data_IF_015957883476
#
_entry.id   IF_015957883476
#
_cell.length_a   1.000
_cell.length_b   1.000
_cell.length_c   1.000
_cell.angle_alpha   90.00
_cell.angle_beta   90.00
_cell.angle_gamma   90.00
#
_symmetry.space_group_name_H-M   'P 1'
#
loop_
_entity.id
_entity.type
_entity.pdbx_description
1 polymer ?
#
# COMPACT_ATOMS: atom_id res chain seq x y z
N UNK A 1 6.59 16.32 21.18
CA UNK A 1 8.16 16.71 20.39
C UNK A 1 7.96 17.59 19.13
N UNK A 2 8.75 18.98 19.65
CA UNK A 2 8.83 19.80 18.34
C UNK A 2 9.90 19.83 17.25
N UNK A 3 9.82 20.14 16.07
CA UNK A 3 10.66 20.01 14.82
C UNK A 3 12.16 20.30 14.83
N UNK A 4 12.80 20.97 16.11
CA UNK A 4 13.62 21.42 16.72
C UNK A 4 14.56 20.65 17.12
N UNK A 5 13.66 19.86 17.90
CA UNK A 5 14.43 18.77 18.61
C UNK A 5 14.67 17.31 17.79
N UNK A 6 13.68 17.42 16.65
CA UNK A 6 14.30 16.26 15.49
C UNK A 6 15.22 16.01 15.06
N UNK A 7 15.57 17.59 14.61
CA UNK A 7 16.76 18.03 13.93
C UNK A 7 18.11 17.74 14.82
N UNK A 8 18.28 18.31 15.93
CA UNK A 8 18.34 18.14 16.85
C UNK A 8 19.17 16.51 17.44
N UNK A 9 18.26 15.38 17.24
CA UNK A 9 18.38 13.89 17.43
C UNK A 9 19.02 13.68 16.13
N UNK A 10 18.50 14.24 15.15
CA UNK A 10 19.06 13.44 13.50
C UNK A 10 20.70 13.98 13.44
N UNK A 11 21.25 15.28 13.89
CA UNK A 11 22.66 15.52 13.99
C UNK A 11 23.29 14.66 14.97
N UNK A 12 22.61 14.29 16.18
CA UNK A 12 23.30 13.38 16.98
C UNK A 12 23.80 11.99 16.15
N UNK A 13 23.10 11.42 15.72
CA UNK A 13 22.92 10.53 15.20
C UNK A 13 23.41 10.40 13.89
N UNK A 14 24.13 11.12 13.40
CA UNK A 14 24.97 11.68 12.21
C UNK A 14 26.10 11.73 12.86
N UNK A 15 26.69 12.71 13.93
CA UNK A 15 27.95 12.61 14.85
C UNK A 15 28.25 11.02 15.09
N UNK A 16 26.95 10.34 15.54
CA UNK A 16 27.63 8.91 16.41
C UNK A 16 27.63 7.85 15.11
N UNK A 17 27.39 8.00 14.23
CA UNK A 17 28.02 7.03 12.45
C UNK A 17 29.35 7.77 12.64
N UNK A 18 29.32 9.04 12.22
CA UNK A 18 30.60 9.37 11.94
C UNK A 18 32.02 9.08 12.34
N UNK A 19 31.91 9.36 14.05
CA UNK A 19 32.62 8.75 14.93
C UNK A 19 32.78 7.29 15.38
N UNK A 20 32.28 6.30 14.92
CA UNK A 20 31.43 5.33 14.89
C UNK A 20 33.09 4.17 13.85
N UNK A 21 34.00 3.63 14.97
CA UNK A 21 35.39 3.21 14.02
C UNK A 21 34.99 1.34 13.75
N UNK A 22 33.65 0.92 14.51
CA UNK A 22 33.01 -0.65 14.52
C UNK A 22 32.76 -0.63 12.65
N UNK A 23 33.73 -0.80 11.98
CA UNK A 23 33.56 -1.10 10.39
C UNK A 23 32.17 -2.32 10.32
N UNK A 24 32.02 -3.36 11.22
CA UNK A 24 30.75 -4.37 10.64
C UNK A 24 29.60 -3.64 11.43
N UNK A 25 29.64 -2.73 12.17
CA UNK A 25 28.43 -1.76 12.59
C UNK A 25 28.01 -0.82 11.36
N UNK A 26 29.22 -0.09 10.39
CA UNK A 26 29.02 0.64 9.76
C UNK A 26 28.60 0.07 8.60
N UNK A 27 29.15 -1.12 7.98
CA UNK A 27 28.76 -2.02 6.83
C UNK A 27 26.74 -2.50 6.72
N UNK A 28 26.40 -2.82 8.10
CA UNK A 28 25.28 -3.08 8.76
C UNK A 28 24.21 -1.86 8.47
N UNK A 29 24.66 -0.65 8.94
CA UNK A 29 24.06 0.87 8.58
C UNK A 29 23.81 0.91 7.05
N UNK A 30 24.91 0.72 6.44
CA UNK A 30 24.91 0.94 4.81
C UNK A 30 24.06 0.05 4.51
N UNK A 31 23.84 -1.37 4.38
CA UNK A 31 23.19 -2.59 4.40
C UNK A 31 21.92 -2.46 4.18
N UNK A 32 21.51 -1.62 5.76
CA UNK A 32 20.19 -1.15 5.51
C UNK A 32 19.75 0.01 4.93
N UNK A 33 20.08 1.04 4.23
CA UNK A 33 19.85 1.76 3.69
C UNK A 33 19.85 1.67 2.04
N UNK A 34 20.95 0.77 1.71
CA UNK A 34 20.39 -0.25 0.55
C UNK A 34 19.39 -0.82 0.32
N UNK A 35 19.05 -1.36 1.40
CA UNK A 35 17.46 -2.27 1.35
C UNK A 35 16.63 -1.72 1.04
N UNK A 36 16.47 -0.37 1.85
CA UNK A 36 15.42 0.63 1.81
C UNK A 36 15.13 1.20 0.14
N UNK A 37 16.08 1.63 -0.45
CA UNK A 37 16.43 1.75 -1.31
C UNK A 37 15.63 0.99 -2.31
N UNK A 38 16.14 -0.67 -1.95
CA UNK A 38 15.50 -2.20 -2.96
C UNK A 38 14.20 -2.10 -2.36
N UNK A 39 13.83 -1.71 -1.53
CA UNK A 39 12.33 -2.06 -1.40
C UNK A 39 11.37 -1.38 -1.62
N UNK A 40 12.19 0.07 -1.84
CA UNK A 40 11.19 1.45 -2.36
C UNK A 40 10.81 1.05 -4.02
N UNK A 41 11.81 0.53 -4.27
CA UNK A 41 11.91 0.38 -6.08
C UNK A 41 11.00 -1.02 -5.76
N UNK A 42 10.92 -1.98 -5.17
CA UNK A 42 10.27 -2.99 -5.45
C UNK A 42 8.84 -3.00 -4.97
N UNK A 43 8.04 -1.87 -4.29
CA UNK A 43 6.90 -1.52 -4.34
C UNK A 43 6.46 -0.68 -4.93
N UNK A 44 6.85 -0.31 -5.94
CA UNK A 44 6.29 0.26 -7.86
C UNK A 44 6.10 -0.37 -8.77
N UNK A 45 5.48 -2.14 -8.46
CA UNK A 45 4.97 -2.42 -9.53
C UNK A 45 3.79 -2.66 -8.82
N UNK A 46 2.83 -1.78 -8.34
CA UNK A 46 1.28 -1.41 -7.85
C UNK A 46 0.63 -2.21 -9.29
N UNK A 47 -0.28 -2.74 -9.28
CA UNK A 47 -0.80 -2.78 -10.82
C UNK A 47 -1.63 -1.45 -10.52
N UNK A 48 -2.04 -0.87 -11.69
CA UNK A 48 -2.80 0.25 -12.22
C UNK A 48 -4.35 0.69 -11.06
N UNK A 49 -3.78 1.40 -10.06
CA UNK A 49 -5.05 1.24 -8.99
C UNK A 49 -6.43 1.80 -9.63
N UNK A 50 -7.24 0.85 -9.13
CA UNK A 50 -8.58 1.60 -10.14
C UNK A 50 -8.95 2.85 -9.51
N UNK A 51 -8.87 3.63 -10.58
CA UNK A 51 -9.75 5.45 -10.58
C UNK A 51 -10.92 5.50 -9.40
N UNK A 52 -10.83 6.90 -9.04
CA UNK A 52 -12.31 7.15 -8.41
C UNK A 52 -13.66 6.60 -8.97
N UNK A 53 -13.54 6.94 -10.28
CA UNK A 53 -14.79 7.03 -11.31
C UNK A 53 -15.12 5.81 -11.32
N UNK A 54 -13.86 4.87 -11.56
CA UNK A 54 -14.15 2.94 -11.96
C UNK A 54 -15.13 2.59 -10.92
N UNK A 55 -13.94 2.90 -9.31
CA UNK A 55 -14.70 2.82 -8.46
C UNK A 55 -16.08 2.75 -8.06
N UNK A 56 -17.06 4.13 -8.50
CA UNK A 56 -17.84 4.63 -8.51
C UNK A 56 -19.09 4.23 -9.13
N UNK A 57 -18.21 4.10 -10.74
CA UNK A 57 -19.16 3.35 -11.50
C UNK A 57 -19.83 1.84 -11.42
N UNK A 58 -18.64 1.11 -10.72
CA UNK A 58 -18.61 -0.24 -9.90
C UNK A 58 -20.14 0.12 -8.88
N UNK A 59 -20.04 0.51 -8.13
CA UNK A 59 -21.00 1.05 -7.13
C UNK A 59 -22.76 1.04 -7.59
N UNK A 60 -22.43 2.41 -8.61
CA UNK A 60 -23.96 2.65 -9.02
C UNK A 60 -24.27 1.33 -10.11
N UNK A 61 -23.54 0.69 -10.58
CA UNK A 61 -24.14 -0.50 -11.22
C UNK A 61 -24.53 -1.65 -10.18
N UNK A 62 -23.77 -1.82 -9.26
CA UNK A 62 -24.29 -3.05 -8.20
C UNK A 62 -25.09 -2.40 -7.21
N UNK A 63 -25.60 -1.09 -7.54
CA UNK A 63 -27.10 -0.60 -6.90
C UNK A 63 -28.04 -0.68 -7.84
N UNK A 64 -27.75 -0.43 -8.89
CA UNK A 64 -29.18 -0.35 -9.87
C UNK A 64 -29.44 -1.99 -10.05
N UNK A 65 -28.45 -2.83 -9.82
CA UNK A 65 -28.51 -4.48 -10.46
C UNK A 65 -29.85 -5.13 -8.93
N UNK A 66 -29.28 -4.46 -7.81
CA UNK A 66 -29.99 -4.74 -6.82
C UNK A 66 -31.18 -4.25 -6.65
N UNK A 67 -31.40 -3.06 -6.99
CA UNK A 67 -32.66 -1.87 -7.20
C UNK A 67 -33.95 -3.19 -8.10
N UNK A 68 -33.21 -3.36 -9.36
CA UNK A 68 -33.35 -4.11 -10.03
C UNK A 68 -34.24 -5.49 -9.95
N UNK A 69 -33.44 -6.89 -8.73
CA UNK A 69 -33.88 -7.37 -8.27
C UNK A 69 -35.05 -7.18 -7.61
N UNK A 70 -35.50 -6.27 -6.65
CA UNK A 70 -36.19 -5.71 -5.71
C UNK A 70 -37.57 -5.30 -6.38
N UNK A 71 -37.22 -4.80 -7.41
CA UNK A 71 -38.62 -4.55 -8.49
C UNK A 71 -39.19 -5.77 -9.38
N UNK A 72 -37.83 -6.90 -9.16
CA UNK A 72 -38.64 -8.36 -9.80
C UNK A 72 -38.20 -8.49 -11.75
N UNK A 73 -37.53 -7.46 -11.60
CA UNK A 73 -36.77 -7.24 -12.90
C UNK A 73 -35.73 -7.81 -12.99
N UNK A 74 -34.99 -8.65 -12.24
CA UNK A 74 -33.65 -8.99 -12.39
C UNK A 74 -34.09 -10.73 -11.60
N UNK A 75 -33.92 -11.80 -12.44
CA UNK A 75 -33.67 -13.15 -11.55
C UNK A 75 -32.43 -12.87 -11.12
N UNK A 76 -32.19 -13.73 -9.84
CA UNK A 76 -30.82 -14.03 -9.51
C UNK A 76 -30.48 -15.76 -9.73
N UNK A 77 -29.33 -15.81 -9.85
CA UNK A 77 -28.52 -17.51 -10.21
C UNK A 77 -28.68 -17.90 -9.33
N UNK A 78 -29.22 -19.46 -9.30
CA UNK A 78 -28.60 -20.15 -7.75
C UNK A 78 -27.22 -20.59 -7.78
N UNK A 79 -26.70 -19.86 -6.38
CA UNK A 79 -25.57 -20.10 -6.15
C UNK A 79 -24.42 -21.11 -6.36
N UNK A 80 -24.94 -22.48 -6.88
CA UNK A 80 -24.39 -23.36 -7.51
C UNK A 80 -23.68 -23.08 -8.49
N UNK A 81 -24.72 -22.22 -9.55
CA UNK A 81 -24.14 -21.63 -10.94
C UNK A 81 -23.47 -20.49 -10.91
N UNK A 82 -23.44 -19.97 -9.97
CA UNK A 82 -22.15 -18.78 -9.47
C UNK A 82 -20.93 -19.51 -9.05
N UNK A 83 -20.53 -20.35 -8.58
CA UNK A 83 -19.83 -21.10 -8.13
C UNK A 83 -18.85 -21.88 -8.69
N UNK A 84 -19.86 -22.38 -9.93
CA UNK A 84 -19.02 -22.84 -11.02
C UNK A 84 -18.35 -21.97 -12.06
N UNK A 85 -19.05 -20.48 -12.48
CA UNK A 85 -18.18 -19.51 -12.77
C UNK A 85 -16.97 -18.96 -12.39
N UNK A 86 -16.67 -18.91 -10.77
CA UNK A 86 -15.40 -18.56 -10.57
C UNK A 86 -14.50 -19.20 -10.56
#
# INVERSE_FOLDING_TARGET
MTALNIQAAQNDIIRQVLNTQDIHLLDRIRNLFANKEANEACMVQEEPCMTKEDILSGFDNALHELKSYREGKLELKPLEDVLNEL
#
